data_IF_701069422170
#
_entry.id   IF_701069422170
#
_cell.length_a   1.000
_cell.length_b   1.000
_cell.length_c   1.000
_cell.angle_alpha   90.00
_cell.angle_beta   90.00
_cell.angle_gamma   90.00
#
_symmetry.space_group_name_H-M   'P 1'
#
loop_
_entity.id
_entity.type
_entity.pdbx_description
1 polymer ?
#
# COMPACT_ATOMS: atom_id res chain seq x y z
N UNK A 1 -2.24 15.65 -26.12
CA UNK A 1 -1.39 14.40 -25.00
C UNK A 1 -0.57 15.21 -23.80
N UNK A 2 -1.20 15.77 -22.47
CA UNK A 2 -0.91 16.30 -21.17
C UNK A 2 -0.19 15.28 -20.67
N UNK A 3 0.86 15.40 -20.70
CA UNK A 3 1.83 14.73 -19.44
C UNK A 3 1.64 15.12 -18.09
N UNK A 4 0.63 13.82 -17.68
CA UNK A 4 0.06 14.54 -15.96
C UNK A 4 0.85 14.48 -15.24
N UNK A 5 0.97 15.72 -14.66
CA UNK A 5 2.10 16.21 -13.55
C UNK A 5 2.18 15.19 -12.42
N UNK A 6 2.01 14.51 -12.21
CA UNK A 6 1.70 13.33 -10.90
C UNK A 6 3.45 13.71 -10.34
N UNK A 7 2.98 13.89 -8.86
CA UNK A 7 4.09 13.72 -8.23
C UNK A 7 5.01 12.34 -8.20
N UNK A 8 6.12 12.65 -8.88
CA UNK A 8 7.27 10.86 -9.61
C UNK A 8 6.60 10.30 -8.23
N UNK A 9 6.04 8.91 -8.14
CA UNK A 9 5.92 8.09 -7.00
C UNK A 9 7.40 7.41 -7.63
N UNK A 10 8.56 7.31 -6.34
CA UNK A 10 10.00 6.71 -6.09
C UNK A 10 9.77 6.05 -5.35
N UNK A 11 9.28 4.29 -5.56
CA UNK A 11 9.03 3.39 -4.83
C UNK A 11 10.52 2.91 -4.41
N UNK A 12 10.90 2.74 -3.37
CA UNK A 12 12.15 1.91 -2.84
C UNK A 12 12.14 0.42 -2.86
N UNK A 13 12.61 -0.01 -4.24
CA UNK A 13 12.44 -1.21 -4.53
C UNK A 13 13.24 -2.24 -3.83
N UNK A 14 13.27 -3.68 -3.08
CA UNK A 14 12.39 -4.30 -2.91
C UNK A 14 11.88 -3.81 -2.14
N UNK A 15 11.46 -3.62 -1.00
CA UNK A 15 10.97 -3.11 0.30
C UNK A 15 10.03 -2.32 0.29
N UNK A 16 9.78 -1.45 -0.69
CA UNK A 16 8.28 -0.92 -0.71
C UNK A 16 6.90 -1.64 -1.08
N UNK A 17 7.73 -2.60 -2.37
CA UNK A 17 6.55 -3.20 -2.74
C UNK A 17 6.27 -4.32 -1.77
N UNK A 18 7.45 -5.24 -0.86
CA UNK A 18 7.37 -5.74 0.08
C UNK A 18 5.91 -5.37 1.20
N UNK A 19 6.54 -4.06 1.36
CA UNK A 19 5.76 -3.69 2.36
C UNK A 19 3.93 -3.37 1.73
N UNK A 20 3.97 -2.76 0.73
CA UNK A 20 2.54 -3.75 -0.02
C UNK A 20 2.08 -4.80 -0.33
N UNK A 21 2.50 -6.11 -0.42
CA UNK A 21 2.30 -7.37 0.07
C UNK A 21 1.76 -7.71 0.82
N UNK A 22 2.45 -7.15 2.16
CA UNK A 22 2.36 -7.14 3.40
C UNK A 22 1.15 -6.60 4.35
N UNK A 23 0.46 -6.24 3.64
CA UNK A 23 -0.56 -5.32 3.52
C UNK A 23 -1.97 -5.44 2.98
N UNK A 24 -1.40 -6.37 2.11
CA UNK A 24 -2.41 -6.82 0.63
C UNK A 24 -3.50 -7.99 0.86
N UNK A 25 -3.87 -8.13 2.38
CA UNK A 25 -4.89 -9.08 3.05
C UNK A 25 -6.39 -8.07 3.10
N UNK A 26 -6.02 -6.68 2.97
CA UNK A 26 -6.64 -5.74 3.51
C UNK A 26 -6.80 -5.65 4.83
N UNK A 27 -5.88 -5.95 5.51
CA UNK A 27 -6.29 -5.59 7.47
C UNK A 27 -5.14 -5.09 7.68
N UNK A 28 -5.43 -3.98 8.51
CA UNK A 28 -4.60 -2.96 9.24
C UNK A 28 -3.13 -3.29 9.62
N UNK A 29 -2.31 -2.81 9.96
CA UNK A 29 -0.93 -3.02 10.47
C UNK A 29 -0.24 -2.13 11.30
N UNK A 30 0.26 -2.02 12.24
CA UNK A 30 1.32 -1.11 12.87
C UNK A 30 2.48 -1.24 12.41
N UNK A 31 3.03 -0.48 12.35
CA UNK A 31 4.82 -0.86 11.09
C UNK A 31 5.64 -1.19 12.22
N UNK A 32 5.49 -2.01 13.57
CA UNK A 32 6.37 -2.46 13.94
C UNK A 32 6.18 -4.13 13.66
N UNK A 33 4.94 -4.23 13.80
CA UNK A 33 4.48 -5.81 13.57
C UNK A 33 5.14 -6.12 11.65
N UNK A 34 4.86 -4.84 10.57
CA UNK A 34 5.01 -4.88 9.45
C UNK A 34 6.94 -5.25 9.54
N UNK A 35 7.61 -4.56 9.85
CA UNK A 35 9.14 -4.77 10.34
C UNK A 35 9.25 -6.01 10.93
N UNK A 36 8.56 -6.52 11.38
CA UNK A 36 8.83 -8.06 12.48
C UNK A 36 8.35 -9.16 11.20
N UNK A 37 7.31 -9.03 10.13
CA UNK A 37 7.04 -9.74 9.16
C UNK A 37 7.53 -10.07 8.08
N UNK A 38 8.36 -9.03 7.81
CA UNK A 38 9.63 -8.53 6.92
C UNK A 38 10.94 -8.81 6.58
N UNK A 39 11.31 -8.86 8.51
CA UNK A 39 12.43 -9.06 9.30
C UNK A 39 13.26 -7.92 9.01
N UNK A 40 12.68 -6.44 8.78
CA UNK A 40 13.78 -5.50 8.31
C UNK A 40 13.60 -4.78 9.46
N UNK A 41 14.37 -3.25 9.62
CA UNK A 41 14.61 -2.70 10.31
C UNK A 41 13.83 -1.64 10.63
N UNK A 42 12.71 -1.71 11.64
CA UNK A 42 11.46 -1.22 12.26
C UNK A 42 11.79 0.46 12.16
N UNK A 43 13.07 1.35 12.12
CA UNK A 43 13.00 2.58 12.13
C UNK A 43 13.01 3.28 10.30
N UNK A 44 13.48 1.77 9.36
CA UNK A 44 13.63 2.15 8.49
C UNK A 44 11.76 1.73 7.87
N UNK A 45 11.30 0.55 8.16
CA UNK A 45 9.71 0.85 7.47
C UNK A 45 9.05 2.26 8.59
N UNK A 46 9.32 2.26 9.32
CA UNK A 46 8.51 3.55 10.10
C UNK A 46 8.55 5.12 8.89
N UNK A 47 10.17 5.30 8.37
CA UNK A 47 10.14 5.85 7.30
C UNK A 47 9.41 5.59 6.11
N UNK A 48 9.29 4.85 5.42
CA UNK A 48 8.76 3.86 4.47
C UNK A 48 7.36 4.24 4.45
N UNK A 49 6.93 3.71 5.60
CA UNK A 49 4.87 4.04 6.05
C UNK A 49 4.62 5.58 5.59
N UNK A 50 5.11 6.33 6.08
CA UNK A 50 4.21 7.79 5.70
C UNK A 50 4.92 8.41 4.30
N UNK A 51 5.64 7.55 3.23
CA UNK A 51 6.14 8.11 2.29
C UNK A 51 5.13 7.26 1.48
N UNK A 52 5.10 6.17 1.67
CA UNK A 52 3.55 5.34 1.07
C UNK A 52 2.47 6.15 1.29
N UNK A 53 2.28 6.65 2.33
CA UNK A 53 0.35 7.12 2.56
C UNK A 53 0.75 8.75 2.03
N UNK A 54 2.02 9.28 1.81
CA UNK A 54 1.82 10.50 1.27
C UNK A 54 1.82 10.15 -1.35
N UNK A 55 2.37 9.15 -1.14
CA UNK A 55 1.68 8.36 -2.24
C UNK A 55 0.45 7.90 -2.66
N UNK A 56 -0.21 8.00 -1.61
CA UNK A 56 -1.47 7.53 -1.43
C UNK A 56 -1.91 5.92 -2.02
N UNK A 57 -0.62 5.60 -1.63
CA UNK A 57 -0.60 3.97 -1.35
C UNK A 57 -0.74 3.06 -0.36
N UNK A 58 -0.69 3.97 0.96
CA UNK A 58 -1.56 3.22 1.89
C UNK A 58 -2.64 4.56 2.76
N UNK A 59 -3.20 4.34 3.71
CA UNK A 59 -3.74 5.27 4.08
C UNK A 59 -3.26 4.83 5.48
N UNK A 60 -3.49 5.87 6.58
CA UNK A 60 -3.23 5.80 8.03
C UNK A 60 -4.85 5.98 8.57
N UNK A 61 -4.93 4.94 9.61
CA UNK A 61 -6.73 4.93 9.84
C UNK A 61 -6.45 4.41 11.53
N UNK A 62 -7.84 4.72 11.92
CA UNK A 62 -7.80 4.67 13.79
C UNK A 62 -8.92 5.55 13.98
N UNK A 63 -9.25 4.84 15.53
CA UNK A 63 -10.23 6.19 16.37
C UNK A 63 -9.27 7.31 16.81
N UNK A 64 -7.85 7.58 16.98
CA UNK A 64 -7.07 8.43 16.98
C UNK A 64 -5.84 8.89 16.16
N UNK A 65 -5.40 9.75 15.93
CA UNK A 65 -4.37 10.67 15.11
C UNK A 65 -3.06 9.66 15.34
N UNK A 66 -3.48 9.03 16.33
CA UNK A 66 -1.58 7.95 16.85
C UNK A 66 -1.66 6.76 17.02
N UNK A 67 -2.84 6.33 16.60
CA UNK A 67 -3.28 4.50 16.14
C UNK A 67 -1.87 3.94 15.29
N UNK A 68 -1.36 4.89 14.80
CA UNK A 68 -0.44 4.19 13.62
C UNK A 68 -0.49 2.76 13.01
N UNK A 69 -1.98 2.67 12.68
CA UNK A 69 -2.36 1.94 12.12
C UNK A 69 -2.18 2.16 10.30
N UNK A 70 -1.91 1.51 9.67
CA UNK A 70 -1.97 1.46 8.26
C UNK A 70 -2.93 0.73 7.56
N UNK A 71 -3.26 0.62 6.17
CA UNK A 71 -4.10 -0.03 5.47
C UNK A 71 -3.55 0.28 3.99
N UNK A 72 -3.71 -0.66 2.94
CA UNK A 72 -3.60 -0.86 1.66
C UNK A 72 -5.06 -0.25 0.90
N UNK A 73 -4.32 1.02 0.36
CA UNK A 73 -5.50 1.38 -0.97
C UNK A 73 -5.90 0.71 -2.32
N UNK A 74 -6.64 1.42 -2.47
CA UNK A 74 -6.79 0.65 -4.26
C UNK A 74 -6.15 0.78 -5.13
N UNK A 75 -5.02 1.75 -4.88
CA UNK A 75 -3.95 2.44 -6.19
C UNK A 75 -2.39 1.64 -5.27
N UNK A 76 -2.32 1.44 -3.73
CA UNK A 76 -1.70 0.36 -3.18
C UNK A 76 -1.41 -1.00 -3.81
N UNK A 77 -2.91 -1.76 -4.16
CA UNK A 77 -2.89 -2.89 -4.80
C UNK A 77 -2.83 -2.61 -6.00
N UNK A 78 -2.93 -1.76 -6.70
CA UNK A 78 -2.65 -1.52 -8.23
C UNK A 78 -1.04 -1.78 -8.44
N UNK A 79 -0.31 -0.65 -7.78
CA UNK A 79 0.84 -0.58 -7.37
C UNK A 79 1.40 -1.84 -7.28
N UNK A 80 0.73 -2.59 -6.47
CA UNK A 80 1.81 -3.80 -5.99
C UNK A 80 1.89 -5.10 -7.32
N UNK A 81 0.32 -5.12 -8.04
CA UNK A 81 0.02 -6.24 -9.23
C UNK A 81 0.68 -5.13 -10.22
N UNK A 82 1.72 -4.56 -10.32
CA UNK A 82 2.03 -4.03 -11.96
C UNK A 82 3.10 -3.47 -11.19
N UNK A 83 3.85 -4.18 -10.56
CA UNK A 83 5.25 -4.11 -9.77
C UNK A 83 6.56 -4.42 -10.94
N UNK A 84 5.88 -4.93 -12.11
CA UNK A 84 6.62 -6.00 -13.13
C UNK A 84 6.84 -4.30 -13.89
N UNK A 85 5.87 -3.87 -13.86
CA UNK A 85 5.59 -2.70 -15.11
C UNK A 85 6.54 -1.13 -14.26
N UNK A 86 6.57 -1.45 -13.30
CA UNK A 86 7.31 0.14 -12.57
C UNK A 86 8.15 0.70 -13.47
N UNK A 87 9.11 0.40 -14.49
CA UNK A 87 10.12 1.05 -14.46
C UNK A 87 9.75 1.79 -16.12
N UNK A 88 8.52 1.47 -16.30
CA UNK A 88 7.59 2.23 -17.46
C UNK A 88 7.45 3.69 -17.40
N UNK A 89 7.02 4.42 -18.22
CA UNK A 89 6.98 5.52 -18.53
C UNK A 89 5.52 6.04 -17.81
N UNK A 90 4.61 5.10 -18.54
CA UNK A 90 3.03 4.83 -17.50
C UNK A 90 2.50 4.40 -16.64
N UNK A 91 3.63 4.16 -15.33
CA UNK A 91 3.38 3.25 -14.41
C UNK A 91 1.84 3.63 -13.68
N UNK A 92 2.04 5.04 -13.31
CA UNK A 92 1.58 5.86 -12.34
C UNK A 92 0.20 5.78 -13.36
N UNK A 93 -0.06 5.98 -14.32
CA UNK A 93 -1.35 6.33 -15.52
C UNK A 93 -2.19 5.09 -14.84
N UNK A 94 -1.43 3.92 -15.41
CA UNK A 94 -1.54 2.27 -15.70
C UNK A 94 -1.97 2.24 -13.87
N UNK A 95 -1.59 2.72 -12.94
CA UNK A 95 -2.20 2.15 -11.58
C UNK A 95 -3.44 2.84 -11.28
N UNK A 96 -3.54 4.22 -11.30
CA UNK A 96 -4.61 5.18 -10.93
C UNK A 96 -5.72 4.38 -11.83
N UNK A 97 -5.43 4.65 -13.16
CA UNK A 97 -6.78 3.70 -13.87
C UNK A 97 -6.87 1.63 -13.42
N UNK A 98 -6.08 1.73 -12.99
CA UNK A 98 -6.20 0.13 -12.24
C UNK A 98 -7.03 0.20 -10.88
N UNK A 99 -6.38 0.95 -10.21
CA UNK A 99 -7.59 1.48 -8.75
C UNK A 99 -8.87 1.69 -8.46
N UNK A 100 -9.23 2.29 -9.69
CA UNK A 100 -10.85 2.58 -10.24
C UNK A 100 -11.76 1.34 -10.15
N UNK A 101 -10.79 -0.13 -10.65
CA UNK A 101 -11.55 -1.22 -10.89
C UNK A 101 -11.53 -2.41 -9.32
N UNK A 102 -10.58 -1.65 -8.70
CA UNK A 102 -10.68 -2.02 -7.14
C UNK A 102 -11.45 -1.94 -5.94
N UNK A 103 -12.19 -2.85 -5.45
CA UNK A 103 -12.81 -2.23 -3.92
C UNK A 103 -12.23 -3.22 -2.99
N UNK A 104 -12.04 -2.85 -2.07
CA UNK A 104 -11.20 -3.68 -0.47
C UNK A 104 -12.14 -3.73 0.38
N UNK A 105 -12.71 -5.02 0.40
CA UNK A 105 -13.91 -5.11 1.58
C UNK A 105 -13.37 -5.47 2.95
N UNK A 106 -14.26 -4.94 3.43
CA UNK A 106 -13.57 -5.55 5.16
C UNK A 106 -13.81 -6.83 5.23
N UNK A 107 -12.76 -7.71 6.59
CA UNK A 107 -13.25 -9.02 6.58
C UNK A 107 -15.00 -8.84 7.26
N UNK A 108 -15.02 -10.24 6.39
CA UNK A 108 -16.25 -10.79 6.61
C UNK A 108 -16.53 -11.94 7.75
N UNK A 109 -17.54 -11.77 8.74
CA UNK A 109 -17.37 -13.18 9.57
C UNK A 109 -18.04 -13.96 8.89
N UNK A 110 -17.77 -15.34 8.89
CA UNK A 110 -18.28 -15.90 8.48
C UNK A 110 -18.86 -17.39 9.29
N UNK A 111 -19.68 -17.43 9.44
CA UNK A 111 -20.44 -18.51 10.29
C UNK A 111 -21.03 -19.97 9.59
N UNK A 112 -20.15 -20.88 9.23
CA UNK A 112 -20.35 -22.55 9.18
C UNK A 112 -21.19 -23.12 9.95
N UNK A 113 -22.41 -23.12 9.41
CA UNK A 113 -23.60 -23.55 10.52
C UNK A 113 -23.49 -25.08 9.91
N UNK A 114 -23.48 -25.53 11.05
CA UNK A 114 -23.63 -27.40 10.88
C UNK A 114 -24.21 -27.91 10.60
#
# INVERSE_FOLDING_TARGET
MTASQNPIVKLKRPVDFEILEALSDGQRDVGVNVAQRLDRNRSYINTRLPQLKDYELLDRVGPSERSGLYEITPKGVAALRLQDQYEQDEFVDLVDERAEGIDIKPPQIVEDAD
#
